data_IF_931083814830
#
_entry.id   IF_931083814830
#
_cell.length_a   1.000
_cell.length_b   1.000
_cell.length_c   1.000
_cell.angle_alpha   90.00
_cell.angle_beta   90.00
_cell.angle_gamma   90.00
#
_symmetry.space_group_name_H-M   'P 1'
#
loop_
_entity.id
_entity.type
_entity.pdbx_description
1 polymer ?
#
# COMPACT_ATOMS: atom_id res chain seq x y z
N UNK A 1 43.09 -29.73 2.13
CA UNK A 1 42.36 -29.53 0.91
C UNK A 1 42.78 -27.91 0.81
N UNK A 2 43.52 -27.68 -0.58
CA UNK A 2 44.28 -26.92 -1.57
C UNK A 2 43.65 -26.31 -2.51
N UNK A 3 42.33 -26.61 -2.84
CA UNK A 3 41.52 -25.71 -3.67
C UNK A 3 39.93 -25.65 -3.72
N UNK A 4 39.41 -24.33 -3.81
CA UNK A 4 37.98 -24.58 -3.81
C UNK A 4 37.31 -24.44 -5.38
N UNK A 5 36.37 -25.72 -5.38
CA UNK A 5 35.82 -25.85 -6.59
C UNK A 5 34.59 -25.37 -6.85
N UNK A 6 34.12 -24.56 -6.17
CA UNK A 6 32.51 -23.73 -5.74
C UNK A 6 33.08 -22.19 -6.74
N UNK A 7 32.80 -21.94 -7.98
CA UNK A 7 33.20 -20.30 -7.90
C UNK A 7 32.83 -19.45 -6.89
N UNK A 8 31.26 -19.59 -7.00
CA UNK A 8 30.08 -19.11 -5.60
C UNK A 8 30.93 -18.76 -4.03
N UNK A 9 31.64 -20.03 -3.92
CA UNK A 9 32.22 -19.77 -2.84
C UNK A 9 33.52 -18.91 -2.97
N UNK A 10 34.39 -19.23 -3.55
CA UNK A 10 35.77 -18.85 -4.09
C UNK A 10 35.12 -17.05 -4.47
N UNK A 11 34.20 -17.01 -5.06
CA UNK A 11 34.30 -15.09 -5.30
C UNK A 11 33.61 -14.53 -3.81
N UNK A 12 32.82 -15.08 -3.12
CA UNK A 12 32.43 -14.67 -2.00
C UNK A 12 32.75 -14.85 -0.81
N UNK A 13 34.61 -15.59 -0.43
CA UNK A 13 35.88 -15.71 -0.21
C UNK A 13 36.15 -14.39 -0.06
N UNK A 14 36.91 -14.26 -1.65
CA UNK A 14 37.61 -13.40 -2.12
C UNK A 14 37.23 -11.63 -1.93
N UNK A 15 35.64 -12.03 -2.19
CA UNK A 15 35.32 -10.61 -2.10
C UNK A 15 34.18 -10.20 -0.37
N UNK A 16 34.53 -11.20 0.37
CA UNK A 16 33.77 -11.04 1.61
C UNK A 16 33.83 -9.91 2.58
N UNK A 17 34.53 -8.98 2.37
CA UNK A 17 34.77 -7.81 3.36
C UNK A 17 33.74 -6.62 3.05
N UNK A 18 33.64 -6.81 0.94
CA UNK A 18 32.99 -5.75 0.60
C UNK A 18 31.50 -6.48 0.56
N UNK A 19 31.30 -7.30 0.46
CA UNK A 19 29.81 -8.31 0.83
C UNK A 19 28.86 -7.90 1.94
N UNK A 20 30.41 -8.13 3.11
CA UNK A 20 29.70 -7.88 4.67
C UNK A 20 29.67 -6.43 4.59
N UNK A 21 30.64 -5.48 3.96
CA UNK A 21 30.46 -4.06 4.41
C UNK A 21 28.75 -3.61 3.61
N UNK A 22 28.49 -3.97 2.28
CA UNK A 22 27.13 -3.71 1.72
C UNK A 22 26.04 -4.50 2.73
N UNK A 23 26.17 -5.58 3.43
CA UNK A 23 24.83 -6.29 3.65
C UNK A 23 24.95 -5.73 4.89
N UNK A 24 25.49 -4.80 6.13
CA UNK A 24 25.10 -4.11 6.98
C UNK A 24 24.59 -2.64 7.07
N UNK A 25 24.38 -2.33 5.10
CA UNK A 25 23.00 -1.73 4.84
C UNK A 25 21.74 -1.72 4.97
N UNK A 26 21.65 -3.43 5.57
CA UNK A 26 20.44 -3.92 5.44
C UNK A 26 19.18 -3.29 6.62
N UNK A 27 20.12 -3.35 7.85
CA UNK A 27 19.31 -2.84 8.81
C UNK A 27 18.44 -1.01 8.25
N UNK A 28 19.49 -0.34 7.24
CA UNK A 28 18.75 1.06 6.71
C UNK A 28 17.82 1.29 5.79
N UNK A 29 18.12 0.00 5.16
CA UNK A 29 17.09 -0.45 3.16
C UNK A 29 15.61 0.30 3.81
N UNK A 30 15.02 -0.14 5.32
CA UNK A 30 13.53 0.00 5.25
C UNK A 30 13.43 1.38 5.32
N UNK A 31 13.80 2.16 6.17
CA UNK A 31 13.84 3.23 6.28
C UNK A 31 14.06 4.27 5.20
N UNK A 32 14.46 3.86 4.10
CA UNK A 32 14.65 4.74 2.81
C UNK A 32 13.53 4.51 2.21
N UNK A 33 12.98 3.09 2.56
CA UNK A 33 11.50 2.76 1.58
C UNK A 33 10.37 3.44 2.37
N UNK A 34 10.29 3.26 3.68
CA UNK A 34 9.65 4.17 4.37
C UNK A 34 9.35 5.80 4.23
N UNK A 35 10.83 6.33 3.86
CA UNK A 35 10.46 7.72 3.46
C UNK A 35 9.83 8.01 2.31
N UNK A 36 10.52 6.99 1.49
CA UNK A 36 9.53 7.59 0.39
C UNK A 36 8.14 7.16 0.12
N UNK A 37 7.82 6.03 0.37
CA UNK A 37 6.32 5.95 0.62
C UNK A 37 5.85 6.98 1.67
N UNK A 38 6.80 7.95 2.77
CA UNK A 38 5.83 8.79 3.18
C UNK A 38 5.75 9.64 2.41
N UNK A 39 7.38 10.05 1.64
CA UNK A 39 6.81 11.59 0.85
C UNK A 39 5.74 11.25 -0.80
N UNK A 40 5.12 9.92 -0.49
CA UNK A 40 4.01 9.84 -1.54
C UNK A 40 2.64 10.67 -1.21
N UNK A 41 2.70 11.28 0.17
CA UNK A 41 1.65 11.57 0.66
C UNK A 41 1.27 12.63 0.05
N UNK A 42 2.66 13.69 -0.52
CA UNK A 42 2.86 14.88 -0.88
C UNK A 42 2.41 14.76 -1.90
N UNK A 43 1.80 14.35 -2.78
CA UNK A 43 1.49 13.82 -3.91
C UNK A 43 -0.09 13.28 -4.42
N UNK A 44 -0.66 13.42 -2.59
CA UNK A 44 -2.46 12.40 -2.74
C UNK A 44 -2.96 13.89 -2.92
N UNK A 45 -2.67 14.51 -2.28
CA UNK A 45 -3.89 15.64 -2.58
C UNK A 45 -4.06 16.00 -4.15
N UNK A 46 -2.80 16.44 -4.69
CA UNK A 46 -3.00 16.65 -6.24
C UNK A 46 -3.80 15.79 -6.70
N UNK A 47 -3.51 14.46 -6.58
CA UNK A 47 -4.08 12.71 -7.16
C UNK A 47 -5.82 13.41 -6.66
N UNK A 48 -6.40 13.47 -5.62
CA UNK A 48 -7.48 13.87 -4.49
C UNK A 48 -8.28 14.51 -6.04
N UNK A 49 -8.00 15.56 -6.17
CA UNK A 49 -8.32 17.19 -6.24
C UNK A 49 -8.50 16.43 -8.34
N UNK A 50 -7.20 16.19 -8.68
CA UNK A 50 -7.59 15.67 -10.71
C UNK A 50 -8.92 14.99 -10.63
N UNK A 51 -9.21 13.74 -9.50
CA UNK A 51 -9.84 12.39 -9.80
C UNK A 51 -11.38 12.51 -9.59
N UNK A 52 -11.22 13.26 -8.30
CA UNK A 52 -12.96 13.14 -7.99
C UNK A 52 -13.05 14.53 -7.27
N UNK A 53 -14.37 15.06 -7.67
CA UNK A 53 -14.45 16.04 -6.24
C UNK A 53 -14.53 15.45 -5.00
N UNK A 54 -15.20 14.53 -4.70
CA UNK A 54 -15.10 13.93 -3.54
C UNK A 54 -14.36 13.11 -3.02
N UNK A 55 -12.84 13.16 -3.71
CA UNK A 55 -11.87 12.50 -2.51
C UNK A 55 -11.32 13.32 -2.10
N UNK A 56 -10.76 12.58 -1.08
CA UNK A 56 -10.40 13.43 -0.03
C UNK A 56 -8.82 12.72 0.37
N UNK A 57 -7.90 13.33 0.54
CA UNK A 57 -6.54 12.46 1.18
C UNK A 57 -6.57 12.30 2.68
N UNK A 58 -5.95 10.80 3.01
CA UNK A 58 -6.04 10.61 4.34
C UNK A 58 -4.83 10.02 4.20
N UNK A 59 -4.30 10.53 5.68
CA UNK A 59 -2.80 10.20 6.21
C UNK A 59 -2.88 9.58 7.49
N UNK A 60 -2.42 8.14 7.35
CA UNK A 60 -2.36 7.40 8.84
C UNK A 60 -0.65 6.85 9.10
N UNK A 61 0.06 8.01 9.88
CA UNK A 61 1.92 8.01 9.70
C UNK A 61 2.44 7.32 11.14
N UNK A 62 0.70 7.82 12.10
CA UNK A 62 1.62 7.65 13.22
C UNK A 62 0.12 6.17 13.75
N UNK A 63 0.33 5.12 13.05
CA UNK A 63 -0.97 4.01 13.58
C UNK A 63 -0.19 3.03 13.94
N UNK A 64 0.15 2.38 15.63
CA UNK A 64 -0.08 1.11 15.86
C UNK A 64 -1.58 0.68 16.24
N UNK A 65 -2.39 0.41 14.85
CA UNK A 65 -3.67 0.47 15.03
C UNK A 65 -3.75 -1.45 15.29
N UNK A 66 -2.88 -2.46 14.86
CA UNK A 66 -2.46 -3.06 15.54
C UNK A 66 -1.38 -4.72 16.32
N UNK A 67 -1.81 -4.75 17.29
CA UNK A 67 -0.02 -5.66 18.02
C UNK A 67 1.08 -6.08 17.01
N UNK A 68 1.13 -5.61 15.39
CA UNK A 68 1.59 -7.10 14.85
C UNK A 68 2.47 -6.09 14.18
N UNK A 69 2.77 -4.13 14.15
CA UNK A 69 3.79 -3.69 13.53
C UNK A 69 2.98 -2.20 13.05
N UNK A 70 3.99 -1.69 12.66
CA UNK A 70 3.76 -0.24 12.04
C UNK A 70 3.32 -0.25 10.38
N UNK A 71 1.79 -0.50 10.25
CA UNK A 71 1.59 -0.06 9.05
C UNK A 71 0.07 1.30 8.32
N UNK A 72 1.88 1.81 7.98
CA UNK A 72 1.48 3.59 7.67
C UNK A 72 0.27 3.47 6.82
N UNK A 73 -0.53 4.40 6.30
CA UNK A 73 -1.31 4.46 5.15
C UNK A 73 -1.91 5.88 5.00
N UNK A 74 -1.21 5.79 3.21
CA UNK A 74 -2.12 6.85 2.51
C UNK A 74 -3.54 6.62 1.36
N UNK A 75 -4.47 6.95 1.73
CA UNK A 75 -5.44 6.78 1.33
C UNK A 75 -6.11 7.74 0.64
N UNK A 76 -6.44 7.54 -0.76
CA UNK A 76 -8.04 8.42 -0.81
C UNK A 76 -9.57 8.11 -0.35
N UNK A 77 -10.08 8.72 0.30
CA UNK A 77 -11.20 8.61 0.48
C UNK A 77 -12.36 9.41 0.50
N UNK A 78 -13.58 8.93 0.11
CA UNK A 78 -14.92 10.09 0.07
C UNK A 78 -15.13 10.19 1.66
N UNK A 79 -16.34 11.36 1.83
CA UNK A 79 -16.47 11.82 3.50
C UNK A 79 -17.48 10.99 3.72
N UNK A 80 -18.53 10.65 2.88
CA UNK A 80 -19.43 9.31 3.53
C UNK A 80 -18.48 7.98 3.89
N UNK A 81 -17.72 7.69 3.95
CA UNK A 81 -16.49 6.47 4.01
C UNK A 81 -15.84 6.99 5.34
N UNK A 82 -15.74 7.76 6.41
CA UNK A 82 -15.97 8.26 7.65
C UNK A 82 -17.15 8.38 8.46
N UNK A 83 -16.38 7.64 9.68
CA UNK A 83 -17.72 7.68 10.92
C UNK A 83 -17.99 9.23 10.94
N UNK A 84 -16.88 10.07 11.49
CA UNK A 84 -17.22 11.51 12.16
C UNK A 84 -15.79 12.15 11.05
N UNK A 85 -15.77 13.34 10.68
CA UNK A 85 -15.19 14.10 10.22
C UNK A 85 -14.22 14.94 11.53
N UNK A 86 -13.27 14.21 11.60
CA UNK A 86 -12.80 14.58 12.91
C UNK A 86 -11.37 15.63 12.29
N UNK A 87 -10.85 16.44 12.71
CA UNK A 87 -9.87 17.14 12.16
C UNK A 87 -8.44 16.42 12.65
N UNK A 88 -8.40 14.99 13.28
CA UNK A 88 -7.57 13.80 13.26
C UNK A 88 -7.45 12.61 12.25
N UNK A 89 -6.79 12.80 11.85
CA UNK A 89 -6.40 11.96 10.37
C UNK A 89 -6.14 10.57 11.04
N UNK A 90 -6.85 9.86 12.22
CA UNK A 90 -6.99 8.46 13.01
C UNK A 90 -7.65 7.72 12.28
N UNK A 91 -6.55 6.05 11.96
CA UNK A 91 -7.21 5.44 11.28
C UNK A 91 -8.84 4.61 12.09
N UNK A 92 -8.82 5.23 13.28
CA UNK A 92 -9.80 4.44 14.14
C UNK A 92 -10.73 4.94 13.68
N UNK A 93 -11.51 6.31 12.60
CA UNK A 93 -12.32 6.85 12.33
C UNK A 93 -13.19 6.19 10.79
N UNK A 94 -12.09 5.56 10.18
CA UNK A 94 -12.13 5.38 8.84
C UNK A 94 -12.62 3.95 8.66
N UNK A 95 -14.00 4.21 7.98
CA UNK A 95 -14.56 3.00 7.37
C UNK A 95 -14.20 2.43 6.08
N UNK A 96 -13.65 3.02 4.99
CA UNK A 96 -12.87 2.58 3.94
C UNK A 96 -11.96 3.84 3.45
N UNK A 97 -11.32 3.37 2.74
CA UNK A 97 -10.35 3.99 1.94
C UNK A 97 -9.27 2.90 0.91
N UNK A 98 -9.07 3.92 -0.21
CA UNK A 98 -8.44 3.09 -1.48
C UNK A 98 -6.89 3.87 -1.53
N UNK A 99 -5.99 3.32 -1.66
CA UNK A 99 -4.40 3.77 -1.48
C UNK A 99 -3.80 2.76 -0.96
N UNK A 100 -2.39 3.04 -0.54
CA UNK A 100 -0.83 2.28 -0.04
C UNK A 100 -1.45 1.77 1.59
N UNK A 101 -0.48 0.84 1.87
CA UNK A 101 -0.26 0.83 2.74
C UNK A 101 1.21 0.01 2.85
N UNK A 102 2.05 0.47 4.10
CA UNK A 102 3.16 -0.85 3.92
C UNK A 102 4.16 -1.33 5.25
N UNK A 103 4.85 -2.19 4.86
CA UNK A 103 5.59 -2.48 6.94
C UNK A 103 6.60 -1.51 6.93
N UNK A 104 6.51 -0.37 7.92
CA UNK A 104 7.74 0.41 8.13
C UNK A 104 8.95 -0.28 8.45
N UNK A 105 9.00 -1.65 8.80
CA UNK A 105 10.39 -2.26 9.43
C UNK A 105 10.62 -3.16 8.41
N UNK A 106 9.92 -3.68 7.34
CA UNK A 106 10.45 -4.81 6.87
C UNK A 106 10.26 -4.53 5.14
N UNK A 107 9.79 -3.14 4.81
CA UNK A 107 9.43 -3.04 3.77
C UNK A 107 10.77 -2.33 2.44
N UNK A 108 10.66 -2.87 1.17
CA UNK A 108 11.44 -2.67 0.13
C UNK A 108 10.85 -2.37 -1.18
N UNK A 109 11.60 -1.64 -2.32
CA UNK A 109 10.53 -1.91 -3.29
C UNK A 109 10.20 -3.03 -4.24
N UNK A 110 10.68 -4.05 -4.05
CA UNK A 110 10.52 -5.28 -5.18
C UNK A 110 10.12 -6.59 -4.82
N UNK A 111 10.36 -7.02 -3.67
CA UNK A 111 10.26 -8.12 -2.93
C UNK A 111 8.58 -8.44 -2.82
N UNK A 112 7.94 -9.06 -3.29
CA UNK A 112 6.50 -9.32 -3.52
C UNK A 112 6.38 -9.96 -1.31
N UNK A 113 5.25 -9.03 -0.58
CA UNK A 113 4.83 -9.16 0.75
C UNK A 113 6.15 -8.36 1.52
N UNK A 114 6.68 -7.40 0.69
CA UNK A 114 7.81 -5.81 1.36
C UNK A 114 7.47 -5.23 0.92
N UNK A 115 6.66 -4.95 -0.06
CA UNK A 115 6.95 -3.82 -1.13
C UNK A 115 5.49 -3.30 -0.68
N UNK A 116 4.90 -2.06 -0.69
CA UNK A 116 3.57 -1.84 -0.93
C UNK A 116 2.64 -2.46 -1.22
N UNK A 117 1.04 -2.23 -0.74
CA UNK A 117 -0.02 -2.74 -0.89
C UNK A 117 -0.85 -1.94 -1.43
N UNK A 118 -1.39 -1.95 -2.72
CA UNK A 118 -2.13 -0.87 -3.34
C UNK A 118 -3.45 -1.32 -3.25
N UNK A 119 -4.88 -1.09 -2.74
CA UNK A 119 -6.04 -1.72 -2.75
C UNK A 119 -7.31 -0.72 -2.10
N UNK A 120 -8.55 -1.76 -1.75
CA UNK A 120 -9.34 -1.32 -1.10
C UNK A 120 -9.13 -1.44 0.73
N UNK A 121 -9.45 -0.70 1.18
CA UNK A 121 -9.14 -1.03 2.53
C UNK A 121 -10.16 -0.81 3.11
N UNK A 122 -10.56 -1.43 4.57
CA UNK A 122 -11.48 -1.03 5.42
C UNK A 122 -11.78 -1.48 6.78
N UNK A 123 -12.26 -0.88 7.82
CA UNK A 123 -12.25 -1.05 8.91
C UNK A 123 -13.78 -2.13 9.52
N UNK A 124 -13.33 -3.45 9.79
CA UNK A 124 -14.33 -4.17 10.11
C UNK A 124 -15.10 -4.08 10.98
N UNK A 125 -14.71 -3.87 12.43
CA UNK A 125 -15.04 -3.13 13.89
C UNK A 125 -15.95 -1.88 13.33
N UNK A 126 -16.09 -0.95 12.47
CA UNK A 126 -16.96 0.24 12.52
C UNK A 126 -17.72 -0.54 10.98
N UNK A 127 -17.36 -1.35 10.57
CA UNK A 127 -17.97 -1.34 8.77
C UNK A 127 -19.16 -2.67 9.73
N UNK A 128 -19.33 -3.54 9.87
CA UNK A 128 -19.93 -4.54 10.91
C UNK A 128 -19.57 -5.85 9.58
N UNK A 129 -20.73 -7.04 10.17
CA UNK A 129 -20.14 -8.08 9.03
C UNK A 129 -21.42 -8.09 8.25
N UNK A 130 -22.33 -7.05 8.48
CA UNK A 130 -23.51 -7.74 7.65
C UNK A 130 -22.90 -6.40 6.11
N UNK A 131 -22.67 -5.24 6.25
CA UNK A 131 -22.24 -4.45 5.34
C UNK A 131 -20.71 -4.80 4.84
N UNK A 132 -20.13 -5.36 5.67
CA UNK A 132 -18.55 -6.45 4.84
C UNK A 132 -19.10 -7.47 3.85
N UNK A 133 -20.19 -7.81 3.83
CA UNK A 133 -20.56 -9.35 2.78
C UNK A 133 -20.93 -8.16 1.50
N UNK A 134 -22.04 -6.97 1.96
CA UNK A 134 -22.66 -6.13 0.57
C UNK A 134 -20.95 -5.72 0.06
N UNK A 135 -20.09 -5.12 0.85
CA UNK A 135 -18.76 -4.40 0.07
C UNK A 135 -18.16 -5.60 -0.27
N UNK A 136 -17.56 -6.45 0.10
CA UNK A 136 -17.03 -7.69 -0.63
C UNK A 136 -17.69 -8.34 -2.17
N UNK A 137 -19.10 -8.31 -2.06
CA UNK A 137 -19.60 -8.31 -3.73
C UNK A 137 -19.53 -7.56 -4.82
N UNK A 138 -19.79 -6.49 -3.95
CA UNK A 138 -19.56 -5.01 -5.13
C UNK A 138 -18.16 -4.68 -5.34
N UNK A 139 -17.24 -4.75 -4.39
CA UNK A 139 -15.81 -4.68 -5.03
C UNK A 139 -15.95 -6.02 -5.55
N UNK A 140 -16.03 -7.13 -5.60
CA UNK A 140 -15.60 -8.64 -6.46
C UNK A 140 -16.21 -8.34 -7.99
N UNK A 141 -17.97 -7.53 -7.80
CA UNK A 141 -18.40 -7.41 -8.79
C UNK A 141 -17.91 -6.58 -10.06
N UNK A 142 -16.87 -4.83 -9.60
CA UNK A 142 -16.47 -4.27 -9.73
C UNK A 142 -14.74 -4.62 -10.47
N UNK A 143 -14.42 -5.37 -10.08
CA UNK A 143 -13.23 -5.97 -9.76
C UNK A 143 -13.65 -6.94 -11.65
N UNK A 144 -14.09 -8.08 -11.14
CA UNK A 144 -14.37 -8.94 -12.37
C UNK A 144 -15.64 -7.80 -13.61
N UNK A 145 -15.92 -6.92 -13.28
CA UNK A 145 -16.47 -6.21 -14.82
C UNK A 145 -14.82 -5.40 -15.19
N UNK A 146 -14.07 -5.05 -14.72
CA UNK A 146 -12.54 -4.83 -15.08
C UNK A 146 -12.24 -5.43 -15.28
N UNK A 147 -12.14 -6.91 -15.31
CA UNK A 147 -11.16 -7.87 -15.76
C UNK A 147 -9.93 -8.49 -15.49
N UNK A 148 -10.09 -7.92 -13.66
CA UNK A 148 -8.80 -8.37 -13.29
C UNK A 148 -9.21 -8.89 -11.77
N UNK A 149 -8.54 -9.51 -11.58
CA UNK A 149 -8.35 -10.62 -10.00
C UNK A 149 -7.51 -9.95 -9.09
N UNK A 150 -8.13 -9.80 -8.13
CA UNK A 150 -7.91 -9.02 -6.49
C UNK A 150 -7.35 -10.50 -5.64
N UNK A 151 -6.09 -10.11 -4.75
CA UNK A 151 -6.15 -10.62 -3.91
C UNK A 151 -6.71 -10.13 -2.42
N UNK A 152 -7.71 -10.79 -1.30
CA UNK A 152 -8.26 -10.29 -0.23
C UNK A 152 -8.14 -10.61 0.91
N UNK A 153 -8.10 -9.98 2.16
CA UNK A 153 -7.52 -10.33 3.76
C UNK A 153 -8.35 -9.77 4.49
N UNK A 154 -8.41 -10.19 5.50
CA UNK A 154 -8.79 -9.58 6.69
C UNK A 154 -9.37 -7.79 6.85
N UNK A 155 -8.56 -6.99 6.06
CA UNK A 155 -9.01 -5.87 6.24
C UNK A 155 -8.43 -5.43 4.44
N UNK A 156 -8.40 -5.93 3.66
CA UNK A 156 -8.36 -6.16 2.47
C UNK A 156 -9.62 -6.12 1.31
N UNK A 157 -10.32 -5.58 1.05
CA UNK A 157 -11.54 -6.29 -0.18
C UNK A 157 -11.20 -6.70 -1.41
N UNK A 158 -10.48 -5.87 -1.36
CA UNK A 158 -8.96 -5.99 -2.75
C UNK A 158 -8.03 -5.27 -2.75
N UNK A 159 -7.15 -5.97 -2.97
CA UNK A 159 -5.58 -5.47 -3.44
C UNK A 159 -4.96 -6.32 -4.09
N UNK A 160 -3.44 -5.46 -4.48
CA UNK A 160 -2.44 -6.04 -4.90
C UNK A 160 -1.14 -5.74 -4.23
N UNK A 161 0.19 -6.25 -4.64
CA UNK A 161 1.26 -5.99 -3.77
C UNK A 161 1.97 -5.29 -5.37
N UNK A 162 2.14 -4.24 -5.14
CA UNK A 162 3.32 -3.14 -5.88
C UNK A 162 4.53 -3.13 -5.77
N UNK A 163 5.28 -4.09 -6.40
CA UNK A 163 6.75 -4.07 -6.84
C UNK A 163 6.84 -2.83 -8.05
N UNK A 164 7.98 -1.97 -7.18
CA UNK A 164 8.69 -1.58 -8.19
C UNK A 164 9.24 -2.24 -9.22
N UNK A 165 8.56 -1.97 -10.83
CA UNK A 165 9.24 -1.93 -11.75
C UNK A 165 9.81 -1.21 -12.80
N UNK A 166 10.93 -1.21 -13.75
CA UNK A 166 11.83 -0.96 -14.52
C UNK A 166 12.60 -0.85 -14.05
N UNK A 167 13.49 0.57 -14.32
CA UNK A 167 14.90 1.34 -14.07
C UNK A 167 14.77 2.53 -13.04
N UNK A 168 14.86 2.09 -12.19
CA UNK A 168 14.30 3.16 -10.31
C UNK A 168 15.48 3.26 -9.81
N UNK A 169 16.60 2.67 -9.69
CA UNK A 169 17.64 2.72 -8.69
C UNK A 169 18.67 4.13 -8.71
N UNK A 170 18.55 4.77 -9.56
CA UNK A 170 19.05 6.19 -9.43
C UNK A 170 17.99 7.50 -9.31
N UNK A 171 16.69 7.06 -9.82
CA UNK A 171 15.43 7.90 -10.03
C UNK A 171 14.16 7.37 -9.31
N UNK A 172 13.25 7.32 -8.32
CA UNK A 172 12.54 6.78 -7.97
C UNK A 172 11.10 7.70 -8.61
N UNK A 173 11.12 8.46 -9.00
CA UNK A 173 9.93 8.98 -10.15
C UNK A 173 9.05 7.90 -11.03
N UNK A 174 9.86 7.48 -11.92
CA UNK A 174 9.07 6.12 -12.13
C UNK A 174 8.24 5.31 -11.51
N UNK A 175 8.74 5.28 -10.33
CA UNK A 175 8.04 3.61 -9.10
C UNK A 175 6.68 4.52 -8.55
N UNK A 176 7.34 6.29 -8.54
CA UNK A 176 6.20 7.00 -7.76
C UNK A 176 5.12 7.29 -9.12
N UNK A 177 4.91 7.17 -9.99
CA UNK A 177 4.37 7.29 -10.81
C UNK A 177 3.63 6.01 -11.07
N UNK A 178 3.94 4.58 -10.73
CA UNK A 178 3.63 4.06 -10.88
C UNK A 178 2.38 3.72 -9.81
N UNK A 179 2.62 4.04 -8.35
CA UNK A 179 1.77 3.75 -7.58
C UNK A 179 0.61 5.13 -7.31
N UNK A 180 0.61 5.96 -8.46
CA UNK A 180 -0.14 7.35 -8.54
C UNK A 180 -1.29 5.93 -9.32
N UNK A 181 -0.68 6.05 -10.43
CA UNK A 181 -1.38 5.37 -11.77
C UNK A 181 -2.01 4.10 -11.00
N UNK A 182 -1.33 3.25 -10.19
CA UNK A 182 -2.21 2.16 -9.58
C UNK A 182 -3.74 2.91 -8.27
N UNK A 183 -3.44 3.97 -7.91
CA UNK A 183 -3.93 4.39 -6.89
C UNK A 183 -5.33 5.10 -7.87
N UNK A 184 -5.01 5.61 -8.87
CA UNK A 184 -5.65 6.62 -9.82
C UNK A 184 -7.17 5.17 -10.74
N UNK A 185 -6.41 4.22 -10.95
CA UNK A 185 -6.92 2.69 -11.13
C UNK A 185 -7.95 2.05 -10.17
N UNK A 186 -7.37 1.63 -9.05
CA UNK A 186 -8.34 1.63 -8.07
C UNK A 186 -9.49 2.47 -7.77
N UNK A 187 -9.23 3.73 -7.61
CA UNK A 187 -10.61 4.82 -7.13
C UNK A 187 -11.44 4.97 -8.49
N UNK A 188 -11.31 4.88 -9.37
CA UNK A 188 -11.83 4.73 -10.96
C UNK A 188 -12.83 3.35 -10.86
N UNK A 189 -12.11 2.23 -10.42
CA UNK A 189 -12.86 1.17 -10.78
C UNK A 189 -13.78 0.69 -9.27
N UNK A 190 -13.41 1.10 -7.97
CA UNK A 190 -13.71 0.81 -7.04
C UNK A 190 -14.86 1.53 -6.09
N UNK A 191 -14.33 3.04 -6.05
CA UNK A 191 -15.16 4.04 -5.84
C UNK A 191 -16.47 4.12 -5.61
N UNK A 192 -17.17 4.04 -7.29
CA UNK A 192 -18.57 3.82 -7.79
C UNK A 192 -19.82 2.88 -6.71
N UNK A 193 -18.44 1.84 -7.00
CA UNK A 193 -19.45 0.63 -6.36
C UNK A 193 -19.52 0.99 -4.65
N UNK A 194 -18.83 1.47 -4.41
CA UNK A 194 -18.54 1.60 -2.79
C UNK A 194 -19.42 2.82 -2.21
N UNK A 195 -19.99 3.62 -2.61
CA UNK A 195 -20.51 4.58 -2.83
C UNK A 195 -21.78 4.03 -2.46
N UNK A 196 -22.18 3.32 -3.92
CA UNK A 196 -23.57 2.66 -3.47
C UNK A 196 -24.30 1.76 -2.33
N UNK A 197 -23.25 1.21 -2.13
CA UNK A 197 -22.75 0.06 -0.88
C UNK A 197 -23.28 0.87 0.30
N UNK A 198 -22.23 2.05 0.87
CA UNK A 198 -22.06 2.85 1.62
C UNK A 198 -23.85 3.93 1.80
N UNK A 199 -24.00 4.32 0.73
CA UNK A 199 -25.29 5.17 0.47
C UNK A 199 -26.57 4.44 1.41
N UNK A 200 -26.85 2.90 1.03
CA UNK A 200 -27.80 2.15 1.05
C UNK A 200 -27.79 2.24 2.73
N UNK A 201 -28.53 2.83 3.14
CA UNK A 201 -29.27 2.84 4.60
C UNK A 201 -30.45 3.10 5.02
#
# INVERSE_FOLDING_TARGET
MNRIDDPQLAFYLRHKAQIDEWAALAPRAPSVADQFFTSIGDDLDGLASELDPRAEPFRALSGKLYSGGSYPKLFLVDPAWRRVPTKKQDAEDLLLGIGLEWNRGKTDFTTPQRCAYIGVWYNLDLVGEVKQKELKKAVAEAGKAAGQKFSTKWYWLAYREEPASGEYWGDLSPYRQQIANSIRWMWKTFAPALRSTIGRT
#
